data_IF_611290613730
#
_entry.id   IF_611290613730
#
_cell.length_a   1.000
_cell.length_b   1.000
_cell.length_c   1.000
_cell.angle_alpha   90.00
_cell.angle_beta   90.00
_cell.angle_gamma   90.00
#
_symmetry.space_group_name_H-M   'P 1'
#
loop_
_entity.id
_entity.type
_entity.pdbx_description
1 polymer ?
#
# COMPACT_ATOMS: atom_id res chain seq x y z
N UNK A 1 2.24 66.90 -22.75
CA UNK A 1 2.86 66.74 -21.37
C UNK A 1 2.08 65.31 -21.29
N UNK A 2 0.97 64.91 -21.91
CA UNK A 2 0.73 63.67 -21.52
C UNK A 2 1.04 62.36 -22.22
N UNK A 3 1.84 62.70 -23.58
CA UNK A 3 2.61 61.56 -24.08
C UNK A 3 3.70 61.28 -23.69
N UNK A 4 4.37 61.73 -22.55
CA UNK A 4 5.45 61.61 -22.45
C UNK A 4 5.36 60.63 -20.96
N UNK A 5 4.21 60.52 -20.32
CA UNK A 5 3.72 59.58 -19.26
C UNK A 5 3.58 58.37 -20.08
N UNK A 6 3.09 57.95 -21.11
CA UNK A 6 2.23 57.15 -21.93
C UNK A 6 3.85 56.41 -22.36
N UNK A 7 4.62 57.13 -22.65
CA UNK A 7 6.52 55.80 -22.99
C UNK A 7 7.19 55.46 -21.80
N UNK A 8 7.06 56.49 -20.31
CA UNK A 8 7.77 55.97 -19.67
C UNK A 8 7.13 54.56 -19.04
N UNK A 9 5.54 54.56 -18.92
CA UNK A 9 5.32 53.21 -18.30
C UNK A 9 5.30 51.63 -19.07
N UNK A 10 5.37 51.94 -20.57
CA UNK A 10 5.93 51.42 -21.59
C UNK A 10 6.96 50.53 -21.11
N UNK A 11 8.02 51.63 -21.23
CA UNK A 11 8.98 51.14 -20.81
C UNK A 11 9.54 50.75 -19.43
N UNK A 12 9.03 50.91 -18.58
CA UNK A 12 8.65 49.98 -17.04
C UNK A 12 7.90 49.01 -17.55
N UNK A 13 7.31 48.70 -18.06
CA UNK A 13 6.74 47.10 -17.97
C UNK A 13 7.77 46.37 -18.58
N UNK A 14 8.17 46.67 -19.84
CA UNK A 14 8.76 46.67 -20.51
C UNK A 14 10.60 45.82 -19.91
N UNK A 15 10.95 46.70 -18.90
CA UNK A 15 11.96 46.51 -18.06
C UNK A 15 11.48 45.17 -17.36
N UNK A 16 10.24 45.31 -16.48
CA UNK A 16 9.81 44.38 -15.71
C UNK A 16 9.65 42.26 -16.30
N UNK A 17 8.95 42.74 -17.51
CA UNK A 17 8.69 41.68 -18.76
C UNK A 17 10.35 41.31 -19.08
N UNK A 18 11.24 41.78 -18.86
CA UNK A 18 12.64 41.24 -19.42
C UNK A 18 13.31 41.11 -17.91
N UNK A 19 13.10 41.10 -16.58
CA UNK A 19 13.31 40.90 -15.60
C UNK A 19 13.29 39.85 -14.84
N UNK A 20 10.94 39.42 -15.36
CA UNK A 20 10.76 38.09 -15.36
C UNK A 20 11.04 37.12 -16.12
N UNK A 21 11.21 37.78 -17.62
CA UNK A 21 11.93 36.62 -18.10
C UNK A 21 13.44 35.90 -17.97
N UNK A 22 14.46 36.81 -17.32
CA UNK A 22 15.83 36.46 -16.89
C UNK A 22 15.16 35.35 -15.38
N UNK A 23 14.12 36.00 -14.90
CA UNK A 23 14.33 34.89 -13.67
C UNK A 23 13.59 32.78 -14.03
N UNK A 24 12.85 33.75 -15.60
CA UNK A 24 12.41 32.13 -15.72
C UNK A 24 13.23 31.18 -16.67
N UNK A 25 14.59 32.17 -16.79
CA UNK A 25 15.86 31.39 -17.72
C UNK A 25 16.63 30.90 -16.44
N UNK A 26 17.02 31.77 -15.55
CA UNK A 26 17.43 30.91 -14.10
C UNK A 26 17.09 29.72 -13.72
N UNK A 27 15.59 29.90 -13.44
CA UNK A 27 14.38 28.75 -13.40
C UNK A 27 14.91 27.76 -14.32
N UNK A 28 14.83 27.50 -15.72
CA UNK A 28 15.50 26.54 -16.40
C UNK A 28 16.10 26.27 -16.21
N UNK A 29 17.61 26.57 -16.19
CA UNK A 29 18.88 26.36 -15.63
C UNK A 29 18.88 25.17 -14.35
N UNK A 30 18.16 25.93 -13.66
CA UNK A 30 18.10 25.28 -12.30
C UNK A 30 17.43 23.68 -12.46
N UNK A 31 16.30 23.86 -13.54
CA UNK A 31 14.99 22.77 -13.50
C UNK A 31 16.39 21.52 -14.47
N UNK A 32 16.66 22.05 -15.74
CA UNK A 32 17.69 21.18 -16.40
C UNK A 32 19.09 20.83 -15.32
N UNK A 33 19.57 21.53 -14.60
CA UNK A 33 20.51 20.35 -13.79
C UNK A 33 20.06 19.83 -12.62
N UNK A 34 18.99 19.53 -12.47
CA UNK A 34 18.06 18.63 -11.20
C UNK A 34 17.84 17.44 -12.33
N UNK A 35 17.49 18.24 -13.63
CA UNK A 35 16.38 16.68 -14.65
C UNK A 35 18.09 15.99 -14.58
N UNK A 36 19.35 16.45 -15.37
CA UNK A 36 20.47 15.92 -15.35
C UNK A 36 21.09 15.15 -13.80
N UNK A 37 21.27 15.73 -12.69
CA UNK A 37 21.31 15.06 -11.56
C UNK A 37 20.40 13.89 -11.84
N UNK A 38 19.34 13.48 -11.74
CA UNK A 38 17.98 12.63 -11.50
C UNK A 38 18.73 11.63 -12.80
N UNK A 39 18.65 11.66 -13.80
CA UNK A 39 19.30 11.22 -15.35
C UNK A 39 20.60 10.06 -14.27
N UNK A 40 21.92 10.99 -14.21
CA UNK A 40 22.39 10.25 -13.68
C UNK A 40 22.63 9.47 -12.59
N UNK A 41 21.20 9.81 -11.56
CA UNK A 41 21.04 9.05 -10.05
C UNK A 41 20.69 7.47 -11.27
N UNK A 42 19.82 7.56 -12.30
CA UNK A 42 18.86 6.18 -13.13
C UNK A 42 20.31 5.67 -13.20
N UNK A 43 21.07 6.03 -14.54
CA UNK A 43 22.19 5.61 -14.74
C UNK A 43 22.92 4.90 -14.05
N UNK A 44 22.97 5.31 -12.63
CA UNK A 44 24.41 4.43 -11.47
C UNK A 44 22.75 3.48 -11.19
N UNK A 45 21.67 3.92 -10.50
CA UNK A 45 20.94 2.72 -10.44
C UNK A 45 20.95 1.61 -11.40
N UNK A 46 20.78 1.57 -12.21
CA UNK A 46 20.53 0.71 -13.45
C UNK A 46 22.67 -0.35 -14.00
N UNK A 47 23.46 0.88 -13.73
CA UNK A 47 24.64 0.01 -13.34
C UNK A 47 24.66 -0.83 -12.35
N UNK A 48 24.23 -0.59 -10.76
CA UNK A 48 24.08 -1.29 -10.06
C UNK A 48 22.94 -2.70 -9.90
N UNK A 49 22.21 -2.45 -10.55
CA UNK A 49 21.46 -3.81 -11.22
C UNK A 49 21.68 -4.25 -11.72
N UNK A 50 22.53 -3.72 -12.65
CA UNK A 50 23.18 -5.11 -14.12
C UNK A 50 24.26 -5.90 -13.58
N UNK A 51 25.09 -5.22 -12.30
CA UNK A 51 26.05 -6.00 -11.47
C UNK A 51 25.51 -7.06 -10.79
N UNK A 52 24.11 -6.61 -10.14
CA UNK A 52 23.11 -7.93 -9.02
C UNK A 52 23.10 -8.76 -10.13
N UNK A 53 22.57 -8.50 -11.04
CA UNK A 53 22.33 -9.45 -12.50
C UNK A 53 23.57 -10.30 -12.71
N UNK A 54 24.66 -9.66 -12.90
CA UNK A 54 25.46 -10.71 -13.23
C UNK A 54 26.09 -11.40 -12.01
N UNK A 55 26.19 -10.97 -11.23
CA UNK A 55 25.85 -12.13 -9.82
C UNK A 55 25.61 -13.11 -9.85
N UNK A 56 23.93 -12.35 -10.01
CA UNK A 56 23.28 -13.71 -9.86
C UNK A 56 23.38 -14.79 -10.74
N UNK A 57 23.43 -14.59 -12.20
CA UNK A 57 23.77 -15.17 -12.90
C UNK A 57 24.93 -16.44 -12.82
N UNK A 58 26.12 -15.50 -12.11
CA UNK A 58 27.06 -16.13 -11.76
C UNK A 58 27.42 -17.51 -11.22
N UNK A 59 26.42 -16.95 -9.81
CA UNK A 59 26.05 -17.74 -8.69
C UNK A 59 25.21 -18.76 -9.39
N UNK A 60 24.59 -18.93 -10.37
CA UNK A 60 23.43 -19.65 -10.87
C UNK A 60 24.56 -20.73 -11.88
N UNK A 61 25.58 -20.30 -11.87
CA UNK A 61 26.22 -21.12 -13.16
C UNK A 61 27.58 -21.53 -12.34
N UNK A 62 27.78 -21.24 -11.10
CA UNK A 62 28.81 -21.83 -10.00
C UNK A 62 28.11 -22.96 -9.93
N UNK A 63 26.75 -22.99 -9.23
CA UNK A 63 25.79 -23.75 -8.80
C UNK A 63 25.55 -24.91 -9.13
N UNK A 64 25.75 -24.61 -10.97
CA UNK A 64 25.21 -25.57 -11.97
C UNK A 64 26.59 -26.80 -12.01
N UNK A 65 27.68 -26.19 -11.29
CA UNK A 65 28.56 -27.32 -11.42
C UNK A 65 28.79 -28.95 -11.27
N UNK A 66 28.46 -29.79 -11.84
CA UNK A 66 28.39 -31.04 -11.36
C UNK A 66 27.79 -32.31 -10.68
N UNK A 67 26.76 -32.79 -10.87
CA UNK A 67 26.30 -33.72 -10.16
C UNK A 67 27.79 -34.82 -10.07
N UNK A 68 28.13 -34.57 -9.40
CA UNK A 68 29.46 -35.87 -8.98
C UNK A 68 28.71 -37.06 -9.70
N UNK A 69 29.12 -38.09 -10.62
CA UNK A 69 28.39 -39.30 -10.70
C UNK A 69 28.33 -40.34 -9.49
N UNK A 70 26.84 -40.40 -9.10
CA UNK A 70 26.88 -41.10 -8.37
C UNK A 70 26.31 -42.43 -9.14
N UNK A 71 27.54 -43.64 -8.48
CA UNK A 71 27.35 -44.73 -9.18
C UNK A 71 26.34 -45.51 -9.32
N UNK A 72 25.96 -46.00 -10.52
CA UNK A 72 25.19 -47.53 -10.48
C UNK A 72 24.01 -48.06 -9.35
N UNK A 73 23.00 -47.41 -9.87
CA UNK A 73 21.10 -48.57 -9.47
C UNK A 73 21.19 -49.61 -10.97
N UNK A 74 21.01 -50.82 -10.03
CA UNK A 74 20.47 -51.62 -10.96
C UNK A 74 19.59 -51.50 -12.08
N UNK A 75 19.75 -51.63 -13.25
CA UNK A 75 18.80 -51.51 -14.33
C UNK A 75 17.46 -52.75 -14.28
N UNK A 76 16.30 -52.06 -14.00
CA UNK A 76 15.33 -52.95 -13.84
C UNK A 76 14.54 -53.13 -14.89
N UNK A 77 14.96 -54.02 -16.30
CA UNK A 77 13.81 -54.08 -17.71
C UNK A 77 12.33 -53.84 -17.29
N UNK A 78 12.38 -52.70 -18.47
CA UNK A 78 10.71 -52.99 -18.49
C UNK A 78 10.39 -54.04 -19.50
N UNK A 79 9.75 -55.22 -18.90
CA UNK A 79 9.04 -55.96 -19.60
C UNK A 79 8.20 -55.90 -21.25
N UNK A 80 8.43 -56.08 -22.27
CA UNK A 80 7.63 -56.78 -23.37
C UNK A 80 6.48 -56.98 -23.26
N UNK A 81 5.60 -56.18 -23.34
CA UNK A 81 4.38 -56.63 -24.21
C UNK A 81 3.09 -55.76 -24.27
N UNK A 82 3.06 -54.73 -25.34
CA UNK A 82 1.31 -55.23 -25.61
C UNK A 82 1.51 -54.04 -27.07
N UNK A 83 1.53 -54.87 -28.11
CA UNK A 83 0.93 -54.42 -29.51
C UNK A 83 -0.61 -53.92 -30.02
N UNK A 84 -0.57 -52.76 -30.06
CA UNK A 84 -2.12 -52.43 -30.59
C UNK A 84 -2.01 -51.01 -31.44
N UNK A 85 -1.77 -51.64 -33.08
CA UNK A 85 -2.46 -51.12 -34.24
C UNK A 85 -3.12 -49.83 -34.26
N UNK A 86 -2.58 -49.41 -35.58
CA UNK A 86 -3.12 -48.65 -36.52
C UNK A 86 -4.04 -48.23 -36.09
N UNK A 87 -4.17 -46.82 -36.66
CA UNK A 87 -5.14 -46.32 -37.04
C UNK A 87 -5.56 -44.60 -37.85
N UNK A 88 -4.90 -44.84 -38.50
CA UNK A 88 -5.02 -44.19 -39.92
C UNK A 88 -6.22 -43.31 -39.43
N UNK A 89 -6.17 -41.84 -39.33
CA UNK A 89 -8.09 -41.04 -39.76
C UNK A 89 -7.70 -39.78 -39.36
N UNK A 90 -7.24 -38.62 -40.75
CA UNK A 90 -7.28 -37.22 -40.83
C UNK A 90 -9.29 -37.76 -40.78
N UNK A 91 -9.42 -36.22 -41.00
CA UNK A 91 -10.61 -35.42 -41.68
C UNK A 91 -9.82 -33.98 -41.65
N UNK A 92 -10.34 -33.54 -43.38
CA UNK A 92 -9.59 -31.74 -43.32
C UNK A 92 -11.50 -31.16 -43.26
N UNK A 93 -10.81 -29.80 -43.52
CA UNK A 93 -11.46 -28.64 -43.45
C UNK A 93 -12.30 -27.93 -42.19
N UNK A 94 -11.44 -26.98 -42.38
CA UNK A 94 -12.34 -25.57 -42.24
C UNK A 94 -12.63 -25.46 -41.46
N UNK A 95 -12.37 -24.43 -40.19
CA UNK A 95 -13.18 -23.18 -39.92
C UNK A 95 -12.65 -22.11 -39.41
N UNK A 96 -12.99 -21.31 -40.06
CA UNK A 96 -11.89 -19.82 -39.52
C UNK A 96 -12.57 -18.97 -37.89
N UNK A 97 -11.71 -19.30 -36.46
CA UNK A 97 -11.88 -18.51 -35.70
C UNK A 97 -10.26 -18.42 -35.16
N UNK A 98 -9.42 -17.18 -35.52
CA UNK A 98 -8.39 -16.66 -34.84
C UNK A 98 -8.98 -15.80 -33.79
N UNK A 99 -9.24 -16.22 -32.48
CA UNK A 99 -9.10 -14.62 -31.58
C UNK A 99 -9.12 -15.89 -30.32
N UNK A 100 -8.69 -16.98 -29.63
CA UNK A 100 -8.49 -17.75 -28.47
C UNK A 100 -6.26 -18.03 -28.80
N UNK A 101 -6.06 -16.34 -28.32
CA UNK A 101 -4.34 -16.60 -28.07
C UNK A 101 -4.72 -17.83 -26.81
N UNK A 102 -3.92 -18.71 -27.23
CA UNK A 102 -3.40 -20.37 -26.55
C UNK A 102 -2.72 -19.45 -25.51
N UNK A 103 -3.14 -19.52 -24.39
CA UNK A 103 -2.42 -19.29 -23.10
C UNK A 103 -2.08 -20.73 -23.09
N UNK A 104 -0.20 -20.94 -23.13
CA UNK A 104 0.69 -21.66 -23.07
C UNK A 104 0.40 -22.27 -21.84
N UNK A 105 -0.59 -23.75 -21.74
CA UNK A 105 -0.66 -24.73 -20.83
C UNK A 105 0.99 -24.65 -20.68
N UNK A 106 1.34 -24.61 -19.40
CA UNK A 106 2.03 -25.16 -18.73
C UNK A 106 2.72 -26.83 -18.94
N UNK A 107 3.76 -26.70 -19.44
CA UNK A 107 3.61 -28.43 -19.70
C UNK A 107 3.59 -28.98 -18.40
N UNK A 108 2.40 -30.03 -18.36
CA UNK A 108 2.17 -31.24 -17.51
C UNK A 108 2.85 -32.05 -16.87
N UNK A 109 4.28 -31.54 -16.54
CA UNK A 109 5.30 -32.52 -16.23
C UNK A 109 5.28 -32.04 -14.77
N UNK A 110 5.15 -31.62 -13.67
CA UNK A 110 5.35 -31.20 -12.45
C UNK A 110 5.57 -32.84 -11.72
N UNK A 111 5.99 -34.08 -12.38
CA UNK A 111 6.31 -35.21 -11.90
C UNK A 111 7.68 -35.06 -12.33
N UNK A 112 8.28 -33.87 -12.59
CA UNK A 112 9.90 -34.40 -13.03
C UNK A 112 10.90 -33.61 -12.59
N UNK A 113 10.36 -32.49 -11.52
CA UNK A 113 11.20 -31.53 -10.39
C UNK A 113 11.41 -32.32 -9.06
N UNK A 114 12.89 -32.33 -8.90
CA UNK A 114 13.03 -32.92 -7.69
C UNK A 114 12.41 -32.38 -6.53
N UNK A 115 11.77 -32.77 -5.69
CA UNK A 115 11.11 -32.41 -4.59
C UNK A 115 11.83 -31.13 -3.61
N UNK A 116 12.41 -30.83 -3.71
CA UNK A 116 13.12 -30.04 -2.74
C UNK A 116 13.23 -28.31 -3.77
N UNK A 117 13.41 -28.55 -5.23
CA UNK A 117 12.80 -27.53 -5.76
C UNK A 117 10.92 -26.74 -5.96
N UNK A 118 10.84 -28.30 -5.79
CA UNK A 118 8.82 -27.96 -5.90
C UNK A 118 8.53 -27.34 -4.81
N UNK A 119 9.17 -28.19 -3.28
CA UNK A 119 8.86 -27.38 -1.97
C UNK A 119 9.44 -25.96 -1.81
N UNK A 120 10.82 -25.91 -2.69
CA UNK A 120 10.99 -23.85 -2.06
C UNK A 120 10.09 -22.97 -3.50
N UNK A 121 9.27 -23.99 -4.62
CA UNK A 121 8.46 -22.87 -5.45
C UNK A 121 6.94 -22.78 -4.50
N UNK A 122 6.74 -23.96 -4.10
CA UNK A 122 5.38 -23.90 -3.09
C UNK A 122 5.77 -22.67 -2.26
N UNK A 123 6.83 -22.62 -1.13
CA UNK A 123 7.27 -21.74 -0.15
C UNK A 123 6.92 -20.33 -1.00
N UNK A 124 7.97 -20.06 -1.66
CA UNK A 124 8.02 -18.57 -2.68
C UNK A 124 6.56 -18.96 -3.36
N UNK A 125 5.79 -19.69 -3.82
CA UNK A 125 4.11 -19.32 -4.02
C UNK A 125 3.65 -18.59 -2.47
N UNK A 126 3.51 -19.40 -1.51
CA UNK A 126 3.08 -18.75 -0.54
C UNK A 126 3.59 -17.48 0.18
N UNK A 127 4.93 -17.42 0.22
CA UNK A 127 5.29 -15.76 0.75
C UNK A 127 5.07 -14.59 -0.26
N UNK A 128 4.87 -15.21 -1.99
CA UNK A 128 4.11 -14.08 -2.72
C UNK A 128 2.60 -13.76 -2.76
N UNK A 129 1.95 -15.05 -2.19
CA UNK A 129 0.72 -14.48 -2.07
C UNK A 129 0.22 -13.78 -0.67
N UNK A 130 1.31 -14.23 0.39
CA UNK A 130 1.14 -13.32 1.91
C UNK A 130 1.93 -11.86 1.30
N UNK A 131 2.68 -12.04 0.52
CA UNK A 131 3.03 -10.25 0.33
C UNK A 131 1.71 -9.43 -0.55
N UNK A 132 1.74 -10.28 -1.41
CA UNK A 132 0.03 -9.70 -2.09
C UNK A 132 -0.93 -9.51 -1.01
N UNK A 133 -1.36 -10.10 -0.02
CA UNK A 133 -2.12 -10.26 1.18
C UNK A 133 -1.95 -8.80 2.04
N UNK A 134 -0.47 -8.59 1.90
CA UNK A 134 -0.32 -7.65 3.11
C UNK A 134 -0.45 -6.04 2.60
N UNK A 135 -0.12 -6.44 0.80
CA UNK A 135 -0.30 -4.80 -0.19
C UNK A 135 -1.73 -4.77 -0.62
N UNK A 136 -2.67 -5.87 -0.16
CA UNK A 136 -3.91 -5.49 -0.42
C UNK A 136 -4.55 -4.85 1.19
N UNK A 137 -4.13 -5.49 1.85
CA UNK A 137 -4.52 -5.05 3.33
C UNK A 137 -4.18 -3.63 3.35
N UNK A 138 -2.40 -3.00 3.26
CA UNK A 138 -2.58 -1.47 3.35
C UNK A 138 -3.02 -1.07 2.03
N UNK A 139 -3.57 -1.38 1.40
CA UNK A 139 -4.57 -0.49 -0.07
C UNK A 139 -5.59 -0.50 1.08
N UNK A 140 -6.25 -1.22 1.37
CA UNK A 140 -7.55 -1.23 1.79
C UNK A 140 -7.76 -0.24 3.09
N UNK A 141 -6.29 0.18 4.09
CA UNK A 141 -7.01 0.71 5.02
C UNK A 141 -5.98 2.23 4.08
N UNK A 142 -5.60 2.59 3.59
CA UNK A 142 -5.26 3.91 2.60
C UNK A 142 -6.52 3.65 1.93
N UNK A 143 -7.00 3.48 1.22
CA UNK A 143 -8.83 3.89 0.51
C UNK A 143 -9.51 4.32 1.64
N UNK A 144 -9.29 3.64 2.97
CA UNK A 144 -10.30 4.12 4.00
C UNK A 144 -10.03 5.18 4.65
N UNK A 145 -8.48 5.01 4.91
CA UNK A 145 -7.71 6.86 5.10
C UNK A 145 -8.13 7.85 4.07
N UNK A 146 -7.93 7.28 2.89
CA UNK A 146 -8.69 8.59 1.52
C UNK A 146 -10.64 9.10 1.66
N UNK A 147 -11.11 7.99 1.67
CA UNK A 147 -12.52 8.45 2.43
C UNK A 147 -12.77 9.27 3.21
N UNK A 148 -11.70 9.28 4.48
CA UNK A 148 -11.87 9.81 5.96
C UNK A 148 -11.36 11.38 6.02
N UNK A 149 -10.52 11.40 4.88
CA UNK A 149 -10.19 13.10 4.26
C UNK A 149 -11.30 13.80 3.34
N UNK A 150 -11.64 12.56 2.49
CA UNK A 150 -12.91 13.01 1.38
C UNK A 150 -13.82 13.92 2.39
N UNK A 151 -14.29 12.85 2.93
CA UNK A 151 -15.53 13.30 4.08
C UNK A 151 -14.92 13.81 4.73
N UNK A 152 -14.14 14.64 5.06
CA UNK A 152 -13.80 15.97 5.89
C UNK A 152 -13.38 16.91 4.93
N UNK A 153 -13.12 16.59 3.71
CA UNK A 153 -13.28 18.14 2.76
C UNK A 153 -14.47 17.92 2.57
N UNK A 154 -15.65 17.70 2.44
CA UNK A 154 -17.14 17.40 1.93
C UNK A 154 -17.37 17.90 2.84
N UNK A 155 -17.51 17.88 4.45
CA UNK A 155 -18.13 18.44 5.18
C UNK A 155 -17.79 19.68 5.68
N UNK A 156 -16.56 20.15 5.11
CA UNK A 156 -16.46 21.55 5.06
C UNK A 156 -16.61 22.48 3.71
N UNK A 157 -17.27 21.60 3.46
CA UNK A 157 -17.91 22.55 1.41
C UNK A 157 -19.43 23.07 2.01
N UNK A 158 -19.71 22.15 2.69
CA UNK A 158 -21.41 22.47 2.62
C UNK A 158 -22.37 23.09 4.20
N UNK A 159 -21.76 24.09 4.15
CA UNK A 159 -22.39 25.35 4.89
C UNK A 159 -21.54 26.79 5.07
N UNK A 160 -21.36 27.58 4.19
CA UNK A 160 -20.60 28.93 3.98
C UNK A 160 -22.03 29.56 3.00
N UNK A 161 -23.15 29.00 2.38
CA UNK A 161 -24.21 30.59 1.50
C UNK A 161 -25.72 30.68 2.46
N UNK A 162 -25.25 30.70 4.24
CA UNK A 162 -26.55 30.98 4.35
C UNK A 162 -25.72 32.34 5.54
N UNK A 163 -25.88 33.48 4.93
CA UNK A 163 -25.71 34.34 6.23
C UNK A 163 -24.63 34.78 6.79
N UNK A 164 -24.67 35.90 6.48
CA UNK A 164 -23.81 37.08 6.78
C UNK A 164 -24.50 38.05 7.94
N UNK A 165 -24.02 37.68 8.93
CA UNK A 165 -24.11 38.55 10.68
C UNK A 165 -23.20 38.33 11.09
N UNK A 166 -22.31 39.51 11.50
CA UNK A 166 -21.53 39.55 12.12
C UNK A 166 -21.27 39.41 13.70
N UNK A 167 -21.02 38.21 14.19
CA UNK A 167 -20.67 37.84 15.88
C UNK A 167 -19.17 37.33 15.94
N UNK A 168 -18.83 37.85 17.03
CA UNK A 168 -17.36 37.28 17.52
C UNK A 168 -16.83 35.77 17.45
N UNK A 169 -15.37 35.27 17.14
CA UNK A 169 -15.20 34.09 16.94
C UNK A 169 -15.52 33.39 18.08
N UNK A 170 -16.09 32.68 17.76
CA UNK A 170 -16.44 31.37 18.24
C UNK A 170 -15.27 30.40 18.52
N UNK A 171 -14.62 29.73 19.84
CA UNK A 171 -13.65 28.55 19.73
C UNK A 171 -13.97 27.32 18.63
N UNK A 172 -12.64 26.67 18.02
CA UNK A 172 -12.94 25.60 17.36
C UNK A 172 -13.56 24.42 17.83
N UNK A 173 -14.42 23.67 17.22
CA UNK A 173 -15.35 22.36 17.40
C UNK A 173 -14.46 21.72 18.38
N UNK A 174 -14.91 21.33 19.25
CA UNK A 174 -14.65 20.19 20.07
C UNK A 174 -14.13 18.93 19.59
N UNK A 175 -13.85 18.18 19.37
CA UNK A 175 -14.07 17.03 18.77
C UNK A 175 -15.65 16.17 19.33
N UNK A 176 -16.30 15.89 19.24
CA UNK A 176 -17.36 15.46 19.32
C UNK A 176 -17.36 14.17 20.70
N UNK A 177 -17.17 14.49 21.45
CA UNK A 177 -16.91 13.03 23.10
C UNK A 177 -17.76 11.67 21.96
N UNK A 178 -16.64 10.97 22.24
CA UNK A 178 -17.45 9.46 21.18
C UNK A 178 -18.57 9.40 22.18
N UNK A 179 -19.45 9.00 21.57
CA UNK A 179 -20.93 8.77 22.02
C UNK A 179 -21.18 7.47 23.32
N UNK A 180 -21.52 7.16 24.22
CA UNK A 180 -21.54 5.95 25.22
C UNK A 180 -21.53 4.80 24.82
N UNK A 181 -20.81 4.05 24.69
CA UNK A 181 -20.78 2.83 24.33
C UNK A 181 -22.18 2.10 25.01
N UNK A 182 -23.35 1.45 23.53
CA UNK A 182 -24.11 0.83 24.44
C UNK A 182 -24.20 0.12 25.82
N UNK A 183 -25.23 -0.59 26.94
CA UNK A 183 -24.93 -1.43 28.03
C UNK A 183 -24.74 -3.05 27.35
N UNK A 184 -25.07 -3.15 26.39
CA UNK A 184 -25.35 -4.25 25.81
C UNK A 184 -23.78 -4.62 25.01
N UNK A 185 -23.10 -3.63 24.82
CA UNK A 185 -21.75 -3.69 23.71
C UNK A 185 -20.56 -3.67 24.75
N UNK A 186 -20.86 -3.10 25.91
CA UNK A 186 -19.67 -3.38 27.31
C UNK A 186 -19.82 -4.66 27.81
N UNK A 187 -21.25 -5.12 27.81
CA UNK A 187 -21.21 -6.22 28.37
C UNK A 187 -20.89 -7.62 27.83
N UNK A 188 -21.03 -7.54 26.33
CA UNK A 188 -20.21 -8.20 25.53
C UNK A 188 -19.18 -8.14 25.47
N UNK A 189 -18.55 -7.12 25.33
CA UNK A 189 -16.72 -7.20 25.40
C UNK A 189 -16.39 -7.37 26.65
N UNK A 190 -17.34 -7.69 27.87
CA UNK A 190 -16.55 -8.08 29.12
C UNK A 190 -16.75 -9.79 28.93
N UNK A 191 -17.83 -10.08 28.68
CA UNK A 191 -17.91 -12.09 28.70
C UNK A 191 -16.62 -11.72 27.29
N UNK A 192 -16.37 -11.52 26.65
CA UNK A 192 -15.39 -11.65 25.69
C UNK A 192 -13.80 -12.04 26.30
N UNK A 193 -13.77 -10.80 27.22
CA UNK A 193 -12.57 -10.45 27.97
C UNK A 193 -12.52 -11.60 29.18
N UNK A 194 -13.74 -12.06 29.46
CA UNK A 194 -13.68 -13.20 30.68
C UNK A 194 -13.27 -14.68 29.86
N UNK A 195 -13.81 -14.90 28.66
CA UNK A 195 -13.10 -15.79 27.96
C UNK A 195 -12.13 -15.66 27.72
N UNK A 196 -11.22 -14.56 27.08
CA UNK A 196 -10.27 -15.01 27.38
C UNK A 196 -9.18 -15.28 28.43
N UNK A 197 -9.40 -15.14 29.18
CA UNK A 197 -8.98 -14.37 30.49
C UNK A 197 -9.22 -16.63 31.34
N UNK A 198 -10.00 -16.83 30.96
CA UNK A 198 -10.36 -18.31 31.21
C UNK A 198 -9.17 -18.99 30.49
N UNK A 199 -9.52 -19.22 29.06
CA UNK A 199 -8.34 -19.53 28.26
C UNK A 199 -6.84 -19.75 28.69
N UNK A 200 -6.49 -18.25 29.16
CA UNK A 200 -5.18 -18.22 29.30
C UNK A 200 -4.81 -18.97 31.02
N UNK A 201 -5.57 -19.32 31.71
CA UNK A 201 -5.67 -19.72 32.84
C UNK A 201 -5.79 -21.34 32.80
N UNK A 202 -6.29 -22.01 31.54
CA UNK A 202 -6.59 -23.41 30.87
C UNK A 202 -5.44 -23.51 30.06
N UNK A 203 -4.60 -22.28 29.60
CA UNK A 203 -2.83 -23.15 29.19
C UNK A 203 -1.98 -23.51 30.09
N UNK A 204 -1.15 -24.53 30.44
CA UNK A 204 -0.49 -25.42 31.01
C UNK A 204 0.95 -24.82 30.65
N UNK A 205 1.20 -23.49 31.23
CA UNK A 205 2.23 -22.35 31.02
C UNK A 205 2.71 -21.83 32.39
N UNK A 206 3.66 -21.94 32.60
CA UNK A 206 4.18 -20.77 34.04
C UNK A 206 3.91 -19.79 33.91
N UNK A 207 3.77 -19.70 35.43
CA UNK A 207 3.23 -18.92 35.97
C UNK A 207 3.65 -17.27 35.45
N UNK A 208 4.71 -16.94 35.05
CA UNK A 208 5.48 -16.25 34.65
C UNK A 208 4.34 -15.50 33.32
N UNK A 209 4.42 -16.51 32.31
CA UNK A 209 3.44 -16.48 31.19
C UNK A 209 2.60 -16.17 31.44
N UNK A 210 1.54 -17.10 32.65
CA UNK A 210 0.45 -16.37 32.89
C UNK A 210 -0.26 -15.49 33.05
N UNK A 211 0.77 -14.56 33.52
CA UNK A 211 0.86 -13.66 34.49
C UNK A 211 0.80 -12.00 33.37
N UNK A 212 2.00 -12.20 32.33
CA UNK A 212 2.23 -11.38 31.35
C UNK A 212 0.59 -11.90 30.13
N UNK A 213 0.45 -13.06 30.13
CA UNK A 213 -0.57 -13.74 29.31
C UNK A 213 -2.04 -12.48 30.04
N UNK A 214 -2.37 -12.92 31.25
CA UNK A 214 -3.46 -11.90 32.31
C UNK A 214 -3.21 -10.33 32.11
N UNK A 215 -1.97 -9.52 32.14
CA UNK A 215 -1.41 -8.11 31.82
C UNK A 215 -1.82 -7.95 30.35
N UNK A 216 -1.25 -8.97 29.20
CA UNK A 216 -2.14 -8.18 28.12
C UNK A 216 -3.17 -8.39 27.50
N UNK A 217 -4.10 -9.44 28.17
CA UNK A 217 -5.64 -9.52 28.15
C UNK A 217 -6.42 -8.50 29.09
N UNK A 218 -5.91 -7.84 30.15
CA UNK A 218 -6.57 -6.73 30.38
C UNK A 218 -6.30 -5.53 29.97
N UNK A 219 -5.07 -5.11 29.73
CA UNK A 219 -4.49 -3.67 29.02
C UNK A 219 -4.91 -4.03 27.76
N UNK A 220 -5.30 -4.73 26.48
CA UNK A 220 -5.24 -4.97 25.38
C UNK A 220 -3.63 -5.18 24.80
N UNK A 221 -2.90 -5.15 25.27
CA UNK A 221 -1.29 -4.80 25.06
C UNK A 221 -1.05 -3.79 25.40
N UNK A 222 -1.76 -2.94 25.96
CA UNK A 222 -1.11 -0.88 26.18
C UNK A 222 -1.12 -1.07 27.77
N UNK A 223 -0.29 -0.95 28.03
CA UNK A 223 0.06 -0.87 29.42
C UNK A 223 0.05 0.64 29.83
N UNK A 224 1.05 1.33 29.18
CA UNK A 224 0.89 2.97 29.64
C UNK A 224 -0.46 3.74 29.05
N UNK A 225 -1.63 3.01 27.93
CA UNK A 225 -2.49 3.57 27.79
C UNK A 225 -3.69 3.74 29.09
N UNK A 226 -4.00 2.95 29.21
CA UNK A 226 -5.17 3.26 30.55
C UNK A 226 -4.79 3.45 32.13
N UNK A 227 -5.75 4.21 32.47
CA UNK A 227 -5.85 4.83 34.09
C UNK A 227 -6.36 4.11 34.96
N UNK A 228 -6.87 3.15 34.37
CA UNK A 228 -7.33 1.63 35.51
C UNK A 228 -6.30 1.14 36.15
N UNK A 229 -6.05 0.15 37.65
CA UNK A 229 -5.74 -0.92 37.94
C UNK A 229 -6.10 -2.12 37.06
N UNK A 230 -4.94 -3.21 36.66
CA UNK A 230 -6.04 -4.47 36.31
C UNK A 230 -6.37 -5.35 37.36
N UNK A 231 -6.17 -4.69 38.45
CA UNK A 231 -7.10 -5.56 39.48
C UNK A 231 -8.55 -4.97 39.46
N UNK A 232 -8.97 -3.62 39.16
CA UNK A 232 -10.12 -3.27 39.08
C UNK A 232 -10.90 -3.92 38.21
N UNK A 233 -10.64 -4.32 36.84
CA UNK A 233 -11.03 -4.98 35.87
C UNK A 233 -11.17 -6.44 36.34
N UNK A 234 -10.34 -7.07 36.79
CA UNK A 234 -10.64 -8.38 37.47
C UNK A 234 -11.88 -8.51 38.69
N UNK A 235 -12.03 -7.36 39.16
CA UNK A 235 -12.97 -7.17 40.19
C UNK A 235 -14.10 -6.99 39.59
N UNK A 236 -14.31 -6.12 38.76
CA UNK A 236 -15.96 -5.91 37.68
C UNK A 236 -15.72 -7.08 37.11
N UNK A 237 -15.34 -8.03 36.45
CA UNK A 237 -15.78 -8.83 35.74
C UNK A 237 -16.12 -10.27 37.09
N UNK A 238 -15.82 -9.94 38.32
CA UNK A 238 -16.12 -10.57 39.22
C UNK A 238 -17.74 -10.21 39.64
N UNK A 239 -17.81 -9.21 39.96
CA UNK A 239 -18.76 -8.30 39.98
C UNK A 239 -20.02 -8.70 39.47
N UNK A 240 -19.83 -8.89 38.03
CA UNK A 240 -20.53 -9.57 37.14
C UNK A 240 -21.07 -10.69 36.97
N UNK A 241 -20.16 -11.61 37.75
CA UNK A 241 -20.70 -12.78 37.65
C UNK A 241 -19.65 -13.72 36.01
N UNK A 242 -19.10 -13.16 35.59
CA UNK A 242 -18.38 -13.25 34.64
C UNK A 242 -17.43 -14.39 34.38
N UNK A 243 -16.93 -14.24 35.91
CA UNK A 243 -15.58 -15.23 36.22
C UNK A 243 -15.80 -16.00 37.82
N UNK A 244 -15.40 -17.19 37.85
CA UNK A 244 -15.53 -17.43 39.30
C UNK A 244 -14.79 -17.07 40.24
N UNK A 245 -15.14 -16.95 41.65
CA UNK A 245 -14.67 -16.15 42.86
C UNK A 245 -13.03 -17.09 42.84
N UNK A 246 -13.04 -18.02 43.23
CA UNK A 246 -11.65 -18.61 42.91
C UNK A 246 -10.83 -18.31 41.67
N UNK A 247 -10.66 -17.96 40.83
CA UNK A 247 -10.11 -17.88 39.42
C UNK A 247 -10.12 -16.33 39.54
N UNK A 248 -10.92 -15.46 39.96
CA UNK A 248 -10.30 -14.02 40.26
C UNK A 248 -9.60 -14.21 41.21
N UNK A 249 -9.48 -14.83 42.44
CA UNK A 249 -8.42 -14.45 43.73
C UNK A 249 -7.22 -14.88 43.08
N UNK A 250 -6.97 -16.01 42.37
CA UNK A 250 -5.59 -16.44 41.59
C UNK A 250 -5.12 -15.37 40.63
N UNK A 251 -6.02 -15.06 39.66
CA UNK A 251 -5.55 -13.97 38.94
C UNK A 251 -4.91 -12.34 39.75
N UNK A 252 -5.76 -11.96 41.10
CA UNK A 252 -5.61 -11.06 41.88
C UNK A 252 -4.12 -11.56 42.74
N UNK A 253 -4.29 -12.58 42.59
CA UNK A 253 -2.36 -12.86 43.62
C UNK A 253 -1.44 -12.73 42.25
N UNK A 254 -1.70 -13.25 40.79
CA UNK A 254 -0.75 -13.43 40.39
C UNK A 254 -0.32 -12.11 39.77
N UNK A 255 -1.12 -11.03 39.06
CA UNK A 255 -0.82 -9.62 39.24
C UNK A 255 0.06 -8.74 40.25
N UNK A 256 -0.03 -9.32 41.63
CA UNK A 256 0.30 -8.70 42.85
C UNK A 256 1.76 -9.18 43.16
N UNK A 257 2.04 -10.37 42.51
CA UNK A 257 3.40 -11.21 42.83
C UNK A 257 4.40 -10.22 41.85
N UNK A 258 5.30 -9.82 42.16
CA UNK A 258 6.00 -8.57 41.63
C UNK A 258 7.49 -9.34 41.06
N UNK A 259 7.41 -10.75 42.13
CA UNK A 259 8.48 -11.78 41.86
C UNK A 259 8.37 -12.36 40.01
N UNK A 260 7.28 -12.17 39.80
CA UNK A 260 6.87 -12.68 38.45
C UNK A 260 6.65 -11.91 37.37
N UNK A 261 7.23 -10.27 37.72
CA UNK A 261 6.91 -9.15 36.66
C UNK A 261 8.87 -10.30 36.14
N UNK A 262 8.02 -9.93 34.81
CA UNK A 262 9.27 -10.63 33.36
C UNK A 262 10.39 -9.45 33.97
N UNK A 263 11.33 -10.06 34.37
CA UNK A 263 12.58 -8.94 34.70
C UNK A 263 13.03 -8.76 33.44
N UNK A 264 12.40 -7.57 32.76
CA UNK A 264 12.35 -6.84 31.89
C UNK A 264 14.13 -6.31 31.90
N UNK A 265 14.68 -7.58 30.98
CA UNK A 265 16.19 -6.61 30.89
C UNK A 265 15.92 -5.30 30.31
N UNK A 266 15.90 -4.53 31.43
CA UNK A 266 15.85 -3.16 30.82
C UNK A 266 17.40 -3.35 31.53
N UNK A 267 17.94 -3.09 30.33
CA UNK A 267 19.45 -3.04 29.80
C UNK A 267 19.51 -1.85 30.63
N UNK A 268 20.80 -1.72 31.88
CA UNK A 268 20.58 -0.58 32.59
C UNK A 268 21.06 0.35 32.10
N UNK A 269 20.60 1.58 32.33
CA UNK A 269 20.38 2.75 31.73
C UNK A 269 21.46 3.62 31.54
N UNK A 270 22.88 2.93 31.85
CA UNK A 270 24.89 2.99 31.21
C UNK A 270 24.65 1.98 29.84
N UNK A 271 24.10 0.75 30.41
CA UNK A 271 24.27 -0.32 28.80
C UNK A 271 23.32 -0.11 27.77
N UNK A 272 22.29 0.58 27.78
CA UNK A 272 21.36 1.18 26.98
C UNK A 272 22.21 2.22 26.84
N UNK A 273 22.46 3.20 27.06
CA UNK A 273 22.97 4.50 26.67
C UNK A 273 24.26 4.24 25.60
N UNK A 274 25.47 3.17 26.18
CA UNK A 274 26.15 2.54 25.68
C UNK A 274 25.85 2.18 24.01
N UNK A 275 24.85 1.26 24.24
CA UNK A 275 24.29 0.87 22.74
C UNK A 275 24.38 1.77 21.89
N UNK A 276 23.27 2.89 22.65
CA UNK A 276 22.65 4.13 21.86
C UNK A 276 23.87 4.82 21.43
N UNK A 277 25.08 5.13 22.16
CA UNK A 277 26.14 5.31 21.10
C UNK A 277 26.76 4.77 20.30
N UNK A 278 26.91 3.24 20.29
CA UNK A 278 27.47 2.54 19.70
C UNK A 278 26.17 2.33 17.76
N UNK A 279 25.31 2.93 18.33
CA UNK A 279 23.73 2.71 16.85
C UNK A 279 24.10 3.86 16.73
N UNK A 280 24.45 5.32 17.10
CA UNK A 280 24.32 6.80 16.66
C UNK A 280 25.52 7.00 15.82
N UNK A 281 26.49 6.13 15.83
CA UNK A 281 27.50 6.23 14.50
C UNK A 281 27.70 5.37 13.55
N UNK A 282 26.24 4.51 13.55
CA UNK A 282 25.75 3.63 12.18
C UNK A 282 24.96 4.76 11.43
N UNK A 283 25.45 5.20 10.52
CA UNK A 283 24.70 6.39 9.59
C UNK A 283 24.07 5.46 8.87
N UNK A 284 22.75 5.17 9.09
CA UNK A 284 21.60 4.49 8.54
C UNK A 284 22.09 4.73 6.75
N UNK A 285 21.68 3.55 5.92
CA UNK A 285 21.72 3.59 4.68
C UNK A 285 21.07 4.53 3.75
N UNK A 286 19.74 4.57 4.53
CA UNK A 286 18.85 5.89 4.29
C UNK A 286 19.32 7.49 4.62
N UNK A 287 19.69 7.69 5.24
CA UNK A 287 20.27 9.14 5.86
C UNK A 287 20.66 9.88 4.85
N UNK A 288 21.51 9.64 3.88
CA UNK A 288 22.17 10.14 3.03
C UNK A 288 20.47 10.62 2.15
N UNK A 289 20.13 9.83 1.71
CA UNK A 289 18.75 9.84 1.10
C UNK A 289 17.35 10.82 1.57
N UNK A 290 17.56 10.83 2.95
CA UNK A 290 17.06 11.77 4.20
C UNK A 290 17.49 13.36 3.81
N UNK A 291 19.05 13.31 4.05
CA UNK A 291 19.57 14.45 3.73
C UNK A 291 19.34 14.76 2.63
N UNK A 292 19.64 14.64 1.37
CA UNK A 292 19.33 15.06 0.05
C UNK A 292 18.03 15.65 -0.49
N UNK A 293 16.84 14.27 0.68
CA UNK A 293 15.19 15.25 0.77
C UNK A 293 15.17 16.51 1.24
N UNK A 294 15.49 16.35 2.17
CA UNK A 294 15.89 17.21 3.29
C UNK A 294 16.44 18.91 2.65
N UNK A 295 17.43 18.72 2.05
CA UNK A 295 18.20 19.48 1.35
C UNK A 295 17.57 20.10 -0.02
N UNK A 296 17.10 19.27 -0.88
CA UNK A 296 15.95 19.58 -1.77
C UNK A 296 14.98 20.38 -1.00
N UNK A 297 14.25 20.26 -0.36
CA UNK A 297 13.43 20.43 0.42
C UNK A 297 13.71 22.24 0.64
N UNK A 298 14.46 22.41 1.31
CA UNK A 298 15.24 23.57 1.72
C UNK A 298 15.32 24.12 0.83
N UNK A 299 16.11 23.99 -0.24
CA UNK A 299 15.81 24.64 -1.38
C UNK A 299 15.16 25.35 -2.36
N UNK A 300 13.79 24.38 -2.47
CA UNK A 300 12.70 24.96 -2.94
C UNK A 300 11.71 25.84 -2.21
N UNK A 301 11.52 25.26 -0.45
CA UNK A 301 11.63 26.85 0.36
C UNK A 301 11.64 27.86 0.03
N UNK A 302 13.35 28.27 -0.45
CA UNK A 302 14.19 29.22 -0.14
C UNK A 302 13.49 29.65 -2.16
N UNK A 303 13.69 28.70 -3.15
CA UNK A 303 13.15 29.39 -4.27
C UNK A 303 11.65 29.77 -4.21
N UNK A 304 11.14 29.35 -3.45
CA UNK A 304 9.53 29.56 -3.41
C UNK A 304 9.53 31.24 -2.36
N UNK A 305 10.17 31.04 -1.55
CA UNK A 305 10.76 32.55 -0.45
C UNK A 305 11.25 33.88 -1.59
N UNK A 306 11.97 33.01 -2.64
CA UNK A 306 12.88 34.41 -3.21
C UNK A 306 12.11 34.47 -4.34
N UNK A 307 11.21 33.60 -5.33
CA UNK A 307 10.28 34.35 -6.03
C UNK A 307 9.49 35.18 -5.78
N UNK A 308 8.90 35.69 -4.61
CA UNK A 308 8.05 36.45 -4.78
C UNK A 308 6.51 35.75 -4.55
N UNK A 309 6.10 34.70 -4.72
CA UNK A 309 4.93 33.94 -5.04
C UNK A 309 4.30 33.84 -3.73
N UNK A 310 3.18 34.76 -3.29
CA UNK A 310 2.52 34.70 -2.32
C UNK A 310 2.14 32.64 -1.62
N UNK A 311 2.21 32.32 -0.85
CA UNK A 311 1.50 30.34 -0.89
C UNK A 311 0.13 30.60 -1.20
N UNK A 312 -0.38 31.83 -0.98
CA UNK A 312 -1.69 31.36 -1.23
C UNK A 312 -2.64 31.62 -2.75
N UNK A 313 -1.43 32.29 -3.38
CA UNK A 313 -1.47 32.06 -5.14
C UNK A 313 -1.19 30.44 -5.64
N UNK A 314 -0.11 30.28 -5.07
CA UNK A 314 0.16 28.44 -5.52
C UNK A 314 -0.63 27.51 -5.07
N UNK A 315 -1.50 27.50 -3.97
CA UNK A 315 -2.29 26.51 -3.59
C UNK A 315 -3.85 26.76 -4.23
N UNK A 316 -3.75 27.91 -4.97
CA UNK A 316 -5.45 28.09 -6.07
C UNK A 316 -4.79 27.46 -7.21
N UNK A 317 -3.98 27.63 -7.69
CA UNK A 317 -3.21 27.19 -9.08
C UNK A 317 -3.42 25.35 -8.98
N UNK A 318 -2.71 24.97 -8.05
CA UNK A 318 -3.05 23.57 -7.96
C UNK A 318 -4.29 22.81 -7.42
N UNK A 319 -5.01 23.74 -7.08
CA UNK A 319 -6.32 23.39 -6.74
C UNK A 319 -7.46 23.30 -8.06
N UNK A 320 -6.69 24.24 -9.04
CA UNK A 320 -7.29 24.78 -10.36
C UNK A 320 -6.54 24.13 -11.70
N UNK A 321 -5.55 23.18 -11.41
CA UNK A 321 -5.26 21.88 -12.41
C UNK A 321 -5.52 20.68 -11.63
N UNK A 322 -6.00 20.33 -10.18
CA UNK A 322 -6.18 19.08 -9.82
C UNK A 322 -8.25 19.79 -10.61
N UNK A 323 -8.78 20.64 -10.48
CA UNK A 323 -10.31 20.61 -11.06
C UNK A 323 -10.44 20.37 -12.31
N UNK A 324 -9.31 20.53 -13.13
CA UNK A 324 -9.37 20.51 -14.85
C UNK A 324 -9.01 19.02 -15.11
N UNK A 325 -8.14 18.41 -14.40
CA UNK A 325 -8.02 16.82 -14.32
C UNK A 325 -9.40 16.31 -14.11
N UNK A 326 -9.89 16.39 -13.34
CA UNK A 326 -11.31 15.70 -13.10
C UNK A 326 -12.33 16.07 -13.88
N UNK A 327 -12.49 17.21 -14.42
CA UNK A 327 -13.74 17.17 -15.95
C UNK A 327 -13.42 16.55 -16.81
N UNK A 328 -11.92 16.40 -17.10
CA UNK A 328 -11.95 15.94 -18.27
C UNK A 328 -11.80 14.48 -18.09
N UNK A 329 -11.57 13.73 -17.17
CA UNK A 329 -11.54 12.53 -16.87
C UNK A 329 -13.39 11.87 -17.08
N UNK A 330 -14.18 12.92 -16.45
CA UNK A 330 -15.77 12.76 -16.83
C UNK A 330 -16.29 12.76 -18.27
N UNK A 331 -15.69 13.69 -19.19
CA UNK A 331 -15.59 14.11 -20.04
C UNK A 331 -15.35 12.64 -20.63
N UNK A 332 -14.33 11.89 -20.72
CA UNK A 332 -13.53 11.07 -21.51
C UNK A 332 -14.61 10.00 -21.17
N UNK A 333 -15.35 9.26 -19.90
CA UNK A 333 -16.56 8.05 -19.47
C UNK A 333 -17.56 8.55 -20.35
N UNK A 334 -18.04 9.88 -21.07
CA UNK A 334 -19.19 10.14 -20.95
C UNK A 334 -19.10 9.94 -22.85
N UNK A 335 -18.12 10.18 -23.30
CA UNK A 335 -17.58 9.75 -24.67
C UNK A 335 -17.21 8.23 -25.13
N UNK A 336 -16.71 7.69 -23.63
CA UNK A 336 -16.17 5.97 -23.91
C UNK A 336 -17.41 5.00 -23.65
N UNK A 337 -18.69 5.58 -22.81
CA UNK A 337 -19.65 5.10 -22.16
C UNK A 337 -20.19 3.89 -22.93
N UNK A 338 -20.02 4.25 -24.47
CA UNK A 338 -21.34 3.64 -25.75
C UNK A 338 -20.56 2.30 -26.41
N UNK A 339 -20.64 1.81 -25.57
CA UNK A 339 -20.91 -0.14 -25.68
C UNK A 339 -21.36 -0.94 -24.35
N UNK A 340 -22.75 -0.75 -24.45
CA UNK A 340 -23.02 -2.06 -23.22
C UNK A 340 -23.58 -2.96 -24.12
N UNK A 341 -22.62 -4.54 -23.95
CA UNK A 341 -22.23 -5.49 -24.41
C UNK A 341 -23.42 -6.12 -23.16
N UNK A 342 -25.04 -6.15 -24.15
CA UNK A 342 -25.78 -6.90 -23.03
C UNK A 342 -25.38 -8.48 -23.56
N UNK A 343 -24.93 -8.89 -22.39
CA UNK A 343 -24.34 -10.29 -22.46
C UNK A 343 -25.62 -11.21 -22.18
N UNK A 344 -26.22 -11.91 -23.19
CA UNK A 344 -27.82 -12.40 -23.36
C UNK A 344 -26.99 -13.63 -22.33
N UNK A 345 -27.40 -13.54 -21.16
CA UNK A 345 -27.19 -15.00 -20.48
C UNK A 345 -27.68 -15.91 -20.76
N UNK A 346 -26.16 -17.15 -20.73
CA UNK A 346 -26.54 -18.23 -20.86
C UNK A 346 -28.10 -19.52 -20.03
N UNK A 347 -28.86 -19.90 -20.90
CA UNK A 347 -29.76 -20.34 -21.03
C UNK A 347 -29.38 -21.67 -19.97
N UNK A 348 -28.31 -22.20 -18.87
CA UNK A 348 -28.27 -23.45 -18.63
C UNK A 348 -28.75 -23.03 -17.23
N UNK A 349 -28.65 -21.87 -16.77
CA UNK A 349 -28.63 -21.41 -14.48
C UNK A 349 -29.66 -22.30 -13.77
N UNK A 350 -30.53 -22.64 -14.73
CA UNK A 350 -31.87 -22.79 -13.97
C UNK A 350 -31.74 -24.31 -13.65
N UNK A 351 -30.57 -25.13 -13.89
CA UNK A 351 -30.80 -26.57 -13.11
C UNK A 351 -29.48 -26.70 -11.74
N UNK A 352 -28.76 -25.95 -11.40
CA UNK A 352 -27.85 -25.58 -10.12
C UNK A 352 -28.77 -25.26 -9.02
N UNK A 353 -28.39 -25.75 -7.80
CA UNK A 353 -28.73 -25.59 -6.68
C UNK A 353 -28.36 -23.84 -6.03
N UNK A 354 -29.51 -23.09 -5.65
CA UNK A 354 -29.04 -21.96 -5.39
C UNK A 354 -27.81 -21.54 -4.64
N UNK A 355 -26.99 -22.41 -4.08
CA UNK A 355 -25.99 -22.41 -3.43
C UNK A 355 -24.86 -22.00 -3.87
N UNK A 356 -24.81 -22.56 -5.41
CA UNK A 356 -24.02 -22.85 -6.37
C UNK A 356 -23.64 -21.41 -7.31
N UNK A 357 -25.22 -21.30 -7.55
CA UNK A 357 -25.57 -20.08 -8.23
C UNK A 357 -25.22 -18.64 -7.89
N UNK A 358 -25.59 -18.46 -6.19
CA UNK A 358 -24.86 -17.84 -5.65
C UNK A 358 -23.29 -17.43 -5.13
N UNK A 359 -22.48 -18.11 -5.72
CA UNK A 359 -21.29 -18.66 -5.44
C UNK A 359 -20.51 -18.22 -7.24
N UNK A 360 -21.06 -18.53 -8.28
CA UNK A 360 -20.89 -18.25 -9.56
C UNK A 360 -21.48 -16.40 -9.71
N UNK A 361 -22.43 -16.27 -8.88
CA UNK A 361 -23.13 -14.88 -9.46
C UNK A 361 -21.61 -13.86 -8.64
N UNK A 362 -21.35 -14.58 -7.20
CA UNK A 362 -20.13 -13.38 -6.99
C UNK A 362 -18.93 -13.63 -7.44
N UNK A 363 -18.70 -14.49 -7.59
CA UNK A 363 -17.65 -14.42 -8.52
C UNK A 363 -17.55 -13.92 -9.73
N UNK A 364 -18.17 -13.61 -10.58
CA UNK A 364 -19.02 -12.91 -11.77
C UNK A 364 -18.99 -12.03 -11.48
N UNK A 365 -19.58 -10.81 -10.54
CA UNK A 365 -19.62 -9.61 -9.74
C UNK A 365 -17.85 -9.57 -9.57
N UNK A 366 -17.11 -10.23 -8.97
CA UNK A 366 -15.83 -10.23 -8.32
C UNK A 366 -14.64 -9.67 -9.85
N UNK A 367 -15.28 -10.64 -10.47
CA UNK A 367 -14.44 -10.64 -11.97
C UNK A 367 -14.83 -9.42 -12.77
N UNK A 368 -15.97 -8.88 -12.60
CA UNK A 368 -16.66 -7.26 -13.09
C UNK A 368 -15.96 -5.96 -12.65
N UNK A 369 -16.20 -6.28 -10.83
CA UNK A 369 -15.10 -5.24 -10.42
C UNK A 369 -13.55 -5.76 -10.68
N UNK A 370 -13.05 -6.64 -10.61
CA UNK A 370 -11.76 -6.63 -10.89
C UNK A 370 -11.11 -5.74 -12.69
N UNK A 371 -12.30 -6.52 -13.65
CA UNK A 371 -11.82 -5.58 -14.61
C UNK A 371 -12.36 -4.31 -15.47
N UNK A 372 -13.04 -3.76 -13.97
CA UNK A 372 -13.25 -2.04 -13.96
C UNK A 372 -12.05 -1.84 -13.13
N UNK A 373 -11.52 -2.46 -12.25
CA UNK A 373 -10.32 -1.84 -11.51
C UNK A 373 -9.33 -2.09 -12.73
N UNK A 374 -9.43 -3.00 -13.33
CA UNK A 374 -8.28 -2.79 -14.50
C UNK A 374 -8.23 -1.81 -15.48
N UNK A 375 -9.67 -1.26 -15.80
CA UNK A 375 -9.77 -0.42 -16.85
C UNK A 375 -9.76 1.20 -16.49
N UNK A 376 -9.95 1.17 -15.12
CA UNK A 376 -9.39 2.24 -14.35
C UNK A 376 -7.61 2.99 -14.63
N UNK A 377 -7.44 1.45 -14.13
CA UNK A 377 -6.02 1.29 -13.88
C UNK A 377 -5.41 1.75 -15.26
N UNK A 378 -5.18 1.00 -16.67
CA UNK A 378 -4.98 1.40 -17.48
C UNK A 378 -5.56 2.94 -18.55
N UNK A 379 -6.63 3.51 -18.01
CA UNK A 379 -7.32 4.72 -18.10
C UNK A 379 -5.61 5.69 -17.57
N UNK A 380 -5.25 5.73 -16.59
CA UNK A 380 -4.81 6.21 -15.17
C UNK A 380 -3.22 6.34 -16.16
N UNK A 381 -2.97 4.93 -16.95
CA UNK A 381 -1.56 5.00 -17.13
C UNK A 381 -1.59 5.39 -18.76
N UNK A 382 -2.76 5.32 -19.80
CA UNK A 382 -2.93 5.91 -21.26
C UNK A 382 -2.74 7.50 -20.52
N UNK A 383 -3.43 7.93 -19.50
CA UNK A 383 -3.26 9.68 -19.56
C UNK A 383 -1.68 9.83 -18.62
N UNK A 384 -0.89 9.21 -18.26
CA UNK A 384 0.41 9.29 -18.12
C UNK A 384 1.35 9.10 -19.29
N UNK A 385 0.74 8.29 -20.14
CA UNK A 385 1.87 8.41 -21.22
C UNK A 385 1.47 9.38 -22.06
N UNK A 386 -0.03 10.06 -22.61
CA UNK A 386 -0.19 11.37 -23.14
C UNK A 386 0.15 12.79 -22.33
N UNK A 387 0.26 12.30 -21.15
CA UNK A 387 0.73 13.33 -20.53
C UNK A 387 2.71 13.55 -20.94
N UNK A 388 2.94 12.61 -20.76
CA UNK A 388 4.68 12.90 -21.52
C UNK A 388 4.62 13.02 -22.69
N UNK A 389 3.96 12.39 -23.73
CA UNK A 389 3.81 13.03 -24.84
C UNK A 389 3.53 14.33 -25.35
N UNK A 390 2.73 14.76 -24.87
CA UNK A 390 2.40 16.09 -24.78
C UNK A 390 3.57 17.17 -24.48
N UNK A 391 4.14 16.58 -23.23
CA UNK A 391 5.63 17.31 -22.30
C UNK A 391 6.55 17.61 -23.80
N UNK A 392 6.86 16.11 -24.33
CA UNK A 392 7.62 15.96 -25.76
C UNK A 392 7.55 16.96 -26.81
N UNK A 393 6.32 16.92 -27.01
CA UNK A 393 5.68 17.48 -28.27
C UNK A 393 5.76 18.92 -28.24
N UNK A 394 5.48 19.53 -26.87
CA UNK A 394 5.40 20.83 -26.27
C UNK A 394 7.46 21.52 -26.53
N UNK A 395 7.97 20.97 -25.69
CA UNK A 395 9.69 20.83 -26.11
C UNK A 395 10.10 20.76 -27.63
N UNK A 396 9.76 19.93 -28.38
CA UNK A 396 10.21 20.11 -29.56
C UNK A 396 9.71 21.41 -30.81
N UNK A 397 8.70 21.76 -30.20
CA UNK A 397 8.01 23.09 -30.93
C UNK A 397 8.98 24.43 -30.25
N UNK A 398 9.14 24.25 -28.85
CA UNK A 398 10.09 25.30 -28.57
C UNK A 398 11.33 25.62 -28.62
N UNK A 399 12.25 24.93 -29.77
CA UNK A 399 13.30 25.14 -30.40
C UNK A 399 12.95 25.94 -31.22
N UNK A 400 13.41 27.40 -31.24
CA UNK A 400 13.51 28.34 -32.51
C UNK A 400 14.53 27.93 -33.72
N UNK A 401 14.31 27.66 -34.96
CA UNK A 401 15.02 27.84 -35.88
C UNK A 401 16.06 28.45 -36.33
#
# INVERSE_FOLDING_TARGET
MAEETVWSDVAQKQDQENQTLKKNDVLLDVIEADLNALEAQMEKAEVRYQQARQRLTRKLEEGAEKPTEAKHSPHIQPSEDHPIDEAEALPPADHKHQHHKHLQREPKNAGALPDKVVSRQRWVAARNTEKRARESAKRAREMLRHRQRDRKMEAGYVSQEAEVSAAPATPAPTPAAPSPASPETVFVGAQHLAERLRSVHERETSAADKRMGLLKVVTCGRESYYTFKPEDVVSDLKNRGLIDEKLATEFTTLIKDETLKPTSHQVPFEEWLDRAKKVSHIERLDDAQMHAAHAASTRYEQAVAASGIDHATLEETEQADFDLSVNEAERFDAEHSHDKFESHGSKNAGALPDKVVSRDRWEAKRNEEERAREHQKKARDVGRSNARDAKLEAAEVSVPA
#
